data_IF_243297087971
#
_entry.id   IF_243297087971
#
_cell.length_a   1.000
_cell.length_b   1.000
_cell.length_c   1.000
_cell.angle_alpha   90.00
_cell.angle_beta   90.00
_cell.angle_gamma   90.00
#
_symmetry.space_group_name_H-M   'P 1'
#
loop_
_entity.id
_entity.type
_entity.pdbx_description
1 polymer ?
#
# COMPACT_ATOMS: atom_id res chain seq x y z
N UNK A 1 -15.42 28.66 -11.34
CA UNK A 1 -16.34 26.87 -11.18
C UNK A 1 -16.09 26.17 -12.45
N UNK A 2 -15.28 25.10 -12.47
CA UNK A 2 -14.74 24.43 -13.64
C UNK A 2 -15.92 23.31 -13.79
N UNK A 3 -16.53 23.27 -15.24
CA UNK A 3 -17.55 22.48 -15.47
C UNK A 3 -17.06 20.63 -15.83
N UNK A 4 -17.21 20.42 -14.82
CA UNK A 4 -16.94 18.45 -15.17
C UNK A 4 -18.12 18.16 -15.98
N UNK A 5 -17.64 17.64 -17.66
CA UNK A 5 -18.36 17.11 -18.36
C UNK A 5 -18.86 16.15 -18.32
N UNK A 6 -19.80 15.52 -18.77
CA UNK A 6 -20.62 14.23 -19.24
C UNK A 6 -19.74 13.37 -19.03
N UNK A 7 -19.38 13.07 -19.93
CA UNK A 7 -18.19 11.86 -20.16
C UNK A 7 -17.12 11.50 -18.88
N UNK A 8 -16.77 12.91 -18.34
CA UNK A 8 -15.72 12.53 -17.22
C UNK A 8 -16.79 12.11 -15.96
N UNK A 9 -17.45 12.41 -15.50
CA UNK A 9 -18.56 11.82 -14.51
C UNK A 9 -18.82 10.54 -14.94
N UNK A 10 -18.74 9.92 -16.07
CA UNK A 10 -19.05 8.28 -16.87
C UNK A 10 -18.13 7.86 -16.34
N UNK A 11 -17.15 8.30 -16.63
CA UNK A 11 -16.19 7.77 -16.65
C UNK A 11 -15.64 7.70 -15.15
N UNK A 12 -16.16 8.39 -13.89
CA UNK A 12 -15.58 8.62 -12.55
C UNK A 12 -16.56 7.44 -11.61
N UNK A 13 -17.94 7.29 -12.11
CA UNK A 13 -19.19 6.30 -11.75
C UNK A 13 -18.33 5.04 -11.63
N UNK A 14 -17.88 4.63 -13.08
CA UNK A 14 -17.31 3.74 -13.42
C UNK A 14 -16.38 3.34 -12.95
N UNK A 15 -15.20 3.74 -12.30
CA UNK A 15 -13.76 3.18 -11.43
C UNK A 15 -14.59 3.19 -10.39
N UNK A 16 -15.69 3.86 -9.28
CA UNK A 16 -16.21 4.00 -8.49
C UNK A 16 -16.90 2.75 -8.14
N UNK A 17 -17.32 2.65 -9.51
CA UNK A 17 -18.09 1.19 -8.68
C UNK A 17 -17.44 -0.27 -9.24
N UNK A 18 -16.00 -0.15 -9.65
CA UNK A 18 -14.79 -1.14 -10.18
C UNK A 18 -14.08 -1.74 -8.79
N UNK A 19 -13.99 -0.17 -8.32
CA UNK A 19 -13.36 0.04 -6.66
C UNK A 19 -14.04 -0.61 -5.99
N UNK A 20 -14.97 0.12 -5.43
CA UNK A 20 -16.43 -0.16 -4.81
C UNK A 20 -16.50 -2.55 -4.41
N UNK A 21 -16.73 -3.00 -5.60
CA UNK A 21 -16.79 -4.01 -5.98
C UNK A 21 -15.44 -5.05 -5.64
N UNK A 22 -14.21 -4.79 -5.92
CA UNK A 22 -13.45 -4.87 -5.66
C UNK A 22 -12.96 -4.99 -4.42
N UNK A 23 -13.16 -3.48 -3.62
CA UNK A 23 -13.00 -3.84 -2.06
C UNK A 23 -13.36 -4.55 -1.40
N UNK A 24 -15.05 -4.86 -1.73
CA UNK A 24 -15.77 -5.51 -0.90
C UNK A 24 -15.29 -7.27 -0.93
N UNK A 25 -15.31 -7.33 -2.60
CA UNK A 25 -14.42 -9.01 -2.76
C UNK A 25 -13.45 -9.21 -2.04
N UNK A 26 -12.51 -8.03 -1.96
CA UNK A 26 -11.28 -8.21 -1.26
C UNK A 26 -11.70 -8.78 0.39
N UNK A 27 -12.55 -8.21 1.21
CA UNK A 27 -12.95 -8.35 2.21
C UNK A 27 -12.87 -10.11 2.73
N UNK A 28 -13.68 -10.78 1.80
CA UNK A 28 -14.26 -12.03 1.67
C UNK A 28 -13.63 -13.10 0.64
N UNK A 29 -12.86 -12.91 -0.01
CA UNK A 29 -12.08 -13.95 -0.95
C UNK A 29 -11.03 -13.62 -1.17
N UNK A 30 -9.82 -14.44 -0.99
CA UNK A 30 -8.68 -14.14 -1.47
C UNK A 30 -8.05 -13.61 -2.75
N UNK A 31 -7.53 -12.41 -3.13
CA UNK A 31 -7.02 -11.58 -4.30
C UNK A 31 -7.02 -12.84 -5.24
N UNK A 32 -6.10 -13.60 -5.19
CA UNK A 32 -6.05 -14.70 -6.32
C UNK A 32 -6.47 -15.32 -6.91
N UNK A 33 -8.16 -15.70 -6.08
CA UNK A 33 -9.28 -16.12 -6.83
C UNK A 33 -10.54 -15.32 -7.54
N UNK A 34 -9.63 -14.07 -7.28
CA UNK A 34 -10.92 -13.05 -8.03
C UNK A 34 -10.79 -12.65 -9.05
N UNK A 35 -11.75 -12.92 -10.11
CA UNK A 35 -11.62 -12.33 -11.48
C UNK A 35 -11.89 -11.53 -11.89
N UNK A 36 -11.49 -10.70 -13.25
CA UNK A 36 -12.04 -9.64 -13.90
C UNK A 36 -13.05 -9.69 -14.15
N UNK A 37 -13.69 -11.03 -14.56
CA UNK A 37 -15.51 -11.33 -15.29
C UNK A 37 -16.04 -11.54 -14.04
N UNK A 38 -15.81 -11.47 -12.67
CA UNK A 38 -16.59 -11.42 -11.42
C UNK A 38 -16.71 -9.83 -10.89
N UNK A 39 -15.69 -9.58 -11.30
CA UNK A 39 -15.33 -8.06 -10.61
C UNK A 39 -16.30 -7.21 -11.84
N UNK A 40 -16.65 -7.37 -13.11
CA UNK A 40 -16.91 -6.77 -14.37
C UNK A 40 -18.61 -7.30 -14.02
N UNK A 41 -19.20 -8.41 -13.29
CA UNK A 41 -20.36 -8.94 -13.76
C UNK A 41 -21.22 -8.42 -12.28
N UNK A 42 -20.31 -8.34 -11.31
CA UNK A 42 -21.13 -7.83 -10.26
C UNK A 42 -21.15 -5.95 -9.81
N UNK A 43 -20.10 -5.50 -10.63
CA UNK A 43 -20.17 -3.60 -10.73
C UNK A 43 -21.24 -3.31 -11.93
N UNK A 44 -21.77 -4.78 -12.58
CA UNK A 44 -22.41 -3.86 -13.59
C UNK A 44 -22.36 -3.32 -15.10
N UNK A 45 -20.46 -3.97 -15.21
CA UNK A 45 -19.93 -3.00 -16.20
C UNK A 45 -19.36 -4.26 -17.38
N UNK A 46 -19.39 -3.71 -18.41
CA UNK A 46 -19.05 -4.73 -19.65
C UNK A 46 -17.13 -4.91 -19.46
N UNK A 47 -16.78 -5.93 -19.78
CA UNK A 47 -14.94 -6.47 -19.86
C UNK A 47 -14.63 -5.14 -20.51
N UNK A 48 -15.25 -5.25 -21.62
CA UNK A 48 -14.54 -3.97 -22.64
C UNK A 48 -14.53 -2.53 -21.86
N UNK A 49 -15.17 -2.12 -21.12
CA UNK A 49 -15.72 -0.86 -20.41
C UNK A 49 -14.20 -1.19 -19.22
N UNK A 50 -13.98 -1.99 -18.47
CA UNK A 50 -12.72 -2.37 -17.35
C UNK A 50 -11.53 -2.09 -18.35
N UNK A 51 -11.35 -3.02 -19.45
CA UNK A 51 -9.78 -2.63 -20.04
C UNK A 51 -9.87 -1.26 -20.86
N UNK A 52 -10.75 -0.37 -20.45
CA UNK A 52 -11.01 1.02 -20.89
C UNK A 52 -10.01 2.14 -19.56
N UNK A 53 -9.97 1.64 -18.51
CA UNK A 53 -9.76 1.87 -17.74
C UNK A 53 -8.26 1.43 -16.78
N UNK A 54 -8.44 -0.15 -16.56
CA UNK A 54 -7.30 -0.77 -15.96
C UNK A 54 -7.02 -1.83 -17.07
N UNK A 55 -5.93 -2.20 -17.46
CA UNK A 55 -5.32 -2.99 -17.94
C UNK A 55 -5.38 -4.26 -17.88
N UNK A 56 -5.38 -4.42 -16.28
CA UNK A 56 -5.49 -5.79 -15.73
C UNK A 56 -6.18 -5.48 -14.16
N UNK A 57 -6.47 -6.50 -13.33
CA UNK A 57 -6.65 -6.26 -11.81
C UNK A 57 -5.88 -5.81 -11.00
N UNK A 58 -4.31 -5.73 -11.61
CA UNK A 58 -3.35 -5.22 -10.34
C UNK A 58 -3.30 -4.17 -10.35
N UNK A 59 -3.51 -3.24 -11.56
CA UNK A 59 -3.95 -1.99 -12.12
C UNK A 59 -5.09 -1.57 -11.09
N UNK A 60 -6.13 -2.16 -11.31
CA UNK A 60 -7.06 -1.51 -10.39
C UNK A 60 -7.10 -1.93 -8.79
N UNK A 61 -6.23 -2.75 -8.41
CA UNK A 61 -5.74 -3.02 -6.78
C UNK A 61 -5.04 -1.81 -6.42
N UNK A 62 -4.08 -1.10 -7.28
CA UNK A 62 -3.11 -0.55 -7.41
C UNK A 62 -3.70 0.52 -7.15
N UNK A 63 -4.90 1.19 -7.61
CA UNK A 63 -5.62 2.28 -7.53
C UNK A 63 -6.34 2.22 -6.32
N UNK A 64 -7.04 1.18 -5.65
CA UNK A 64 -7.47 0.87 -4.49
C UNK A 64 -6.22 1.37 -3.40
N UNK A 65 -5.01 0.81 -3.64
CA UNK A 65 -4.42 1.19 -2.47
C UNK A 65 -3.56 2.70 -2.65
N UNK A 66 -3.69 3.58 -3.52
CA UNK A 66 -3.78 4.70 -3.83
C UNK A 66 -4.64 5.60 -2.86
N UNK A 67 -5.96 5.26 -3.25
CA UNK A 67 -6.87 5.60 -1.94
C UNK A 67 -6.48 5.44 -1.15
N UNK A 68 -6.16 3.90 -0.51
CA UNK A 68 -6.45 3.88 1.03
C UNK A 68 -5.01 4.57 1.57
N UNK A 69 -4.14 4.68 0.40
CA UNK A 69 -3.00 4.93 1.84
C UNK A 69 -2.46 6.70 1.80
N UNK A 70 -3.30 7.58 0.80
CA UNK A 70 -3.31 8.72 0.57
C UNK A 70 -3.14 9.22 2.22
N UNK A 71 -4.03 9.24 3.25
CA UNK A 71 -3.78 9.37 4.52
C UNK A 71 -2.59 9.79 5.10
N UNK A 72 -1.92 7.90 4.72
CA UNK A 72 -0.54 7.83 5.52
C UNK A 72 0.62 8.40 4.72
N UNK A 73 0.78 8.74 3.26
CA UNK A 73 1.85 9.53 2.62
C UNK A 73 1.52 11.38 3.31
N UNK A 74 0.24 11.44 3.53
CA UNK A 74 0.39 12.82 3.77
C UNK A 74 0.92 13.39 5.29
N UNK A 75 0.75 11.62 6.25
CA UNK A 75 1.78 12.66 7.32
C UNK A 75 3.14 12.99 7.17
N UNK A 76 3.82 13.61 7.64
CA UNK A 76 5.27 14.00 7.83
C UNK A 76 6.39 12.92 7.67
N UNK A 77 7.28 13.43 6.56
CA UNK A 77 7.88 12.07 6.15
C UNK A 77 8.65 11.32 7.12
N UNK A 78 9.06 12.57 8.08
CA UNK A 78 10.22 12.14 9.58
C UNK A 78 9.59 11.43 10.47
N UNK A 79 8.64 11.58 10.84
CA UNK A 79 7.24 11.06 11.72
C UNK A 79 6.98 9.20 10.60
N UNK A 80 7.08 9.10 9.42
CA UNK A 80 6.43 7.74 9.02
C UNK A 80 7.58 7.06 8.81
N UNK A 81 9.25 7.68 8.55
CA UNK A 81 10.48 6.96 8.52
C UNK A 81 10.58 6.42 10.26
N UNK A 82 10.64 7.14 11.59
CA UNK A 82 10.29 6.88 12.40
C UNK A 82 9.74 5.66 12.89
N UNK A 83 8.18 5.54 12.56
CA UNK A 83 7.09 4.86 12.91
C UNK A 83 6.24 4.90 12.11
N UNK A 84 6.82 4.17 11.40
CA UNK A 84 6.04 3.32 9.70
C UNK A 84 4.97 2.23 10.22
N UNK A 85 4.89 1.94 11.22
CA UNK A 85 3.95 1.14 11.56
C UNK A 85 2.72 1.23 12.31
N UNK A 86 3.08 2.47 13.41
CA UNK A 86 1.65 3.23 14.23
C UNK A 86 1.04 3.94 13.05
N UNK A 87 2.26 4.83 12.22
CA UNK A 87 1.52 5.80 11.07
C UNK A 87 0.46 5.37 10.06
N UNK A 88 0.47 3.56 9.87
CA UNK A 88 0.11 3.29 8.99
C UNK A 88 -1.28 2.60 9.38
N UNK A 89 -1.28 1.72 11.18
CA UNK A 89 -2.44 1.71 11.63
C UNK A 89 -3.21 2.76 11.86
N UNK A 90 -2.57 3.81 11.97
CA UNK A 90 -3.46 5.03 12.26
C UNK A 90 -4.14 5.85 11.65
N UNK A 91 -4.09 5.47 10.23
CA UNK A 91 -4.16 6.10 9.19
C UNK A 91 -4.85 5.33 7.81
N UNK A 92 -4.86 3.97 8.35
CA UNK A 92 -5.55 3.25 7.27
C UNK A 92 -7.26 2.89 7.98
N UNK A 93 -7.93 2.78 7.17
CA UNK A 93 -9.60 3.10 7.46
C UNK A 93 -10.09 1.37 8.20
N UNK A 94 -10.97 0.97 8.92
CA UNK A 94 -11.13 -0.16 9.29
C UNK A 94 -10.93 -1.14 8.31
N UNK A 95 -11.90 -0.77 6.73
CA UNK A 95 -12.13 -1.62 6.05
C UNK A 95 -10.91 -2.11 5.02
N UNK A 96 -9.79 -1.64 4.92
CA UNK A 96 -8.72 -1.55 4.36
C UNK A 96 -7.91 -2.43 5.64
N UNK A 97 -7.62 -2.43 6.76
CA UNK A 97 -7.40 -3.42 7.63
C UNK A 97 -7.37 -4.47 7.51
N UNK A 98 -9.00 -4.59 7.51
CA UNK A 98 -9.84 -6.00 7.49
C UNK A 98 -8.97 -6.62 6.51
N UNK A 99 -9.23 -5.91 5.01
CA UNK A 99 -8.70 -6.36 3.67
C UNK A 99 -7.45 -7.05 3.72
N UNK A 100 -6.18 -6.34 4.65
CA UNK A 100 -4.86 -6.76 4.52
C UNK A 100 -4.80 -7.76 5.27
N UNK A 101 -5.26 -8.10 6.58
CA UNK A 101 -6.02 -9.54 7.52
C UNK A 101 -6.49 -10.30 6.37
N UNK A 102 -7.28 -10.50 5.43
CA UNK A 102 -8.32 -11.33 4.77
C UNK A 102 -7.06 -12.25 4.10
N UNK A 103 -5.75 -10.99 3.19
CA UNK A 103 -5.16 -11.16 1.99
C UNK A 103 -3.88 -11.71 3.17
N UNK A 104 -3.56 -11.84 3.71
CA UNK A 104 -1.93 -12.03 4.31
C UNK A 104 -1.24 -12.95 4.00
N UNK A 105 -2.21 -14.32 4.05
CA UNK A 105 -1.67 -15.43 3.68
C UNK A 105 -1.49 -15.69 1.68
N UNK A 106 -2.08 -14.16 0.54
CA UNK A 106 -1.89 -14.32 -0.25
C UNK A 106 -0.93 -13.75 -1.20
N UNK A 107 0.37 -14.69 -1.18
CA UNK A 107 1.73 -14.06 -1.94
C UNK A 107 1.09 -13.73 -3.27
N UNK A 108 -0.13 -13.36 -4.03
CA UNK A 108 -0.15 -12.42 -5.57
C UNK A 108 -0.79 -10.99 -4.87
N UNK A 109 -1.21 -11.18 -3.84
CA UNK A 109 -1.63 -9.56 -3.11
C UNK A 109 -0.48 -8.89 -2.87
N UNK A 110 0.06 -10.42 -1.26
CA UNK A 110 1.15 -9.46 -1.09
C UNK A 110 2.58 -8.88 -2.28
N UNK A 111 2.56 -9.47 -3.39
CA UNK A 111 3.61 -9.11 -4.08
C UNK A 111 3.31 -7.78 -4.62
N UNK A 112 1.71 -7.55 -5.27
CA UNK A 112 1.46 -6.43 -5.81
C UNK A 112 1.26 -5.19 -4.48
N UNK A 113 1.07 -5.19 -3.50
CA UNK A 113 1.12 -4.44 -2.14
C UNK A 113 2.44 -3.79 -2.05
N UNK A 114 3.81 -4.78 -2.07
CA UNK A 114 5.08 -4.91 -1.68
C UNK A 114 5.69 -3.80 -3.16
N UNK A 115 5.41 -3.87 -4.83
CA UNK A 115 5.71 -3.65 -5.46
C UNK A 115 5.20 -2.21 -5.53
N UNK A 116 3.53 -1.98 -5.16
CA UNK A 116 3.55 -0.59 -4.80
C UNK A 116 3.83 -0.10 -3.65
N UNK A 117 3.84 -0.13 -2.73
CA UNK A 117 4.65 0.81 -1.72
C UNK A 117 6.35 0.91 -1.68
N UNK A 118 6.86 0.09 -2.46
CA UNK A 118 8.37 0.15 -3.09
C UNK A 118 8.15 1.42 -3.86
N UNK A 119 7.61 1.47 -5.16
CA UNK A 119 7.39 2.41 -5.54
C UNK A 119 6.84 3.68 -5.47
N UNK A 120 5.81 3.85 -4.38
CA UNK A 120 5.42 5.32 -3.97
C UNK A 120 6.49 5.57 -2.79
N UNK A 121 6.84 4.96 -1.77
CA UNK A 121 8.18 5.11 -0.90
C UNK A 121 8.87 5.85 -1.66
N UNK A 122 9.66 5.51 -3.02
CA UNK A 122 10.64 5.49 -3.52
C UNK A 122 10.44 7.10 -4.24
N UNK A 123 9.19 7.35 -4.71
CA UNK A 123 8.41 8.75 -5.13
C UNK A 123 8.90 9.99 -4.65
N UNK A 124 8.16 9.03 -3.22
CA UNK A 124 7.51 10.28 -2.01
C UNK A 124 9.35 10.32 -1.22
N UNK A 125 9.96 9.51 -1.32
CA UNK A 125 11.61 10.09 -0.58
C UNK A 125 12.38 11.12 -1.68
N UNK A 126 12.27 10.44 -3.07
CA UNK A 126 13.01 11.54 -4.20
C UNK A 126 11.75 13.13 -4.51
N UNK A 127 10.77 13.29 -3.93
CA UNK A 127 10.14 14.34 -3.33
C UNK A 127 10.19 15.68 -2.57
N UNK A 128 10.74 14.41 -1.22
CA UNK A 128 11.21 15.14 -0.26
C UNK A 128 12.64 15.41 -0.17
N UNK A 129 13.15 15.10 -0.26
CA UNK A 129 15.02 14.65 -0.47
C UNK A 129 15.66 15.97 0.23
N UNK A 130 15.47 17.41 0.19
CA UNK A 130 15.72 18.34 0.80
C UNK A 130 15.11 18.78 2.21
N UNK A 131 13.97 17.80 2.59
CA UNK A 131 13.65 17.83 3.99
C UNK A 131 13.92 16.85 4.83
N UNK A 132 14.65 16.03 4.05
CA UNK A 132 15.66 14.44 5.14
C UNK A 132 16.75 15.22 5.55
N UNK A 133 17.07 14.75 6.61
CA UNK A 133 18.85 14.96 7.42
C UNK A 133 20.13 14.99 6.01
N UNK A 134 20.44 16.24 5.96
CA UNK A 134 21.46 16.11 4.41
C UNK A 134 22.57 15.78 4.97
N UNK A 135 23.46 15.13 6.53
CA UNK A 135 24.57 15.14 7.39
C UNK A 135 24.58 13.38 6.67
N UNK A 136 23.63 12.83 6.02
CA UNK A 136 24.19 11.59 5.84
C UNK A 136 25.20 11.20 5.17
N UNK A 137 26.11 10.37 5.03
CA UNK A 137 27.29 10.05 4.41
C UNK A 137 26.64 8.78 3.52
N UNK A 138 25.67 8.99 3.32
CA UNK A 138 25.05 7.75 1.84
C UNK A 138 23.80 8.61 1.07
N UNK A 139 23.84 8.36 -0.37
CA UNK A 139 22.34 9.09 -1.07
C UNK A 139 21.36 8.52 -0.57
N UNK A 140 20.69 9.59 -0.68
CA UNK A 140 19.18 9.75 0.39
C UNK A 140 18.11 8.85 -0.38
N UNK A 141 18.06 7.96 -1.69
CA UNK A 141 17.40 7.19 -2.30
C UNK A 141 17.45 5.60 -1.84
N UNK A 142 18.80 5.72 -0.87
CA UNK A 142 19.16 4.54 -0.50
C UNK A 142 18.15 4.27 0.50
N UNK A 143 17.47 5.19 1.28
CA UNK A 143 17.10 4.96 2.38
C UNK A 143 15.48 4.13 1.93
N UNK A 144 14.76 5.14 1.35
CA UNK A 144 13.44 4.35 0.50
C UNK A 144 13.40 3.10 0.37
N UNK A 145 14.92 2.74 -0.24
CA UNK A 145 14.79 1.26 -0.65
C UNK A 145 14.76 0.26 0.79
N UNK A 146 16.07 0.30 1.98
CA UNK A 146 16.06 -0.49 2.82
C UNK A 146 14.77 -0.11 3.75
N UNK A 147 14.06 1.22 3.77
CA UNK A 147 13.23 1.05 4.87
C UNK A 147 12.09 -0.10 3.83
N UNK A 148 11.73 0.11 2.85
CA UNK A 148 10.51 -0.75 2.39
C UNK A 148 11.15 -2.30 2.52
N UNK A 149 12.40 -2.46 2.72
CA UNK A 149 12.93 -3.90 2.56
C UNK A 149 12.85 -4.39 4.40
N UNK A 150 13.02 -3.30 4.92
CA UNK A 150 12.83 -4.22 6.37
C UNK A 150 11.69 -3.92 6.88
N UNK A 151 10.39 -2.75 6.92
CA UNK A 151 9.30 -3.23 6.34
C UNK A 151 8.53 -4.26 6.30
N UNK A 152 9.21 -4.30 4.29
CA UNK A 152 8.38 -5.59 4.29
C UNK A 152 9.09 -7.08 4.48
N UNK A 153 9.91 -7.47 4.89
CA UNK A 153 10.57 -8.52 5.99
C UNK A 153 9.71 -8.41 7.26
N UNK A 154 10.20 -7.46 8.38
CA UNK A 154 8.92 -7.35 9.45
C UNK A 154 8.20 -8.43 8.90
N UNK A 155 6.90 -7.29 8.31
CA UNK A 155 5.49 -8.00 8.36
C UNK A 155 5.57 -9.59 7.96
N UNK A 156 6.90 -9.65 6.53
CA UNK A 156 7.16 -11.21 6.46
C UNK A 156 7.58 -12.38 7.23
N UNK A 157 8.11 -12.06 8.14
CA UNK A 157 8.68 -12.48 9.26
C UNK A 157 7.14 -12.88 10.52
N UNK A 158 6.48 -11.62 10.54
CA UNK A 158 5.10 -11.93 11.05
C UNK A 158 4.47 -12.61 10.82
N UNK A 159 4.21 -12.58 9.77
CA UNK A 159 3.73 -14.37 9.29
C UNK A 159 3.81 -15.21 8.84
N UNK A 160 5.19 -15.42 8.80
CA UNK A 160 5.44 -16.54 9.00
C UNK A 160 6.05 -17.33 10.26
N UNK A 161 5.96 -16.59 11.48
CA UNK A 161 5.97 -17.11 12.80
C UNK A 161 4.13 -16.83 13.05
N UNK A 162 3.53 -16.67 12.38
CA UNK A 162 1.90 -16.35 13.71
C UNK A 162 1.88 -15.72 14.05
N UNK A 163 2.87 -14.80 14.62
CA UNK A 163 2.92 -13.09 15.45
C UNK A 163 1.48 -12.55 14.88
N UNK A 164 0.90 -11.91 16.16
CA UNK A 164 -0.24 -11.09 15.81
C UNK A 164 1.10 -9.61 15.13
N UNK A 165 -0.33 -8.75 14.67
CA UNK A 165 0.04 -7.57 14.60
C UNK A 165 0.07 -6.68 15.62
N UNK A 166 0.92 -6.12 16.36
CA UNK A 166 1.29 -4.83 16.76
C UNK A 166 2.04 -3.79 16.43
N UNK A 167 1.45 -2.55 15.95
CA UNK A 167 2.22 -1.89 15.48
C UNK A 167 3.17 -0.73 16.12
N UNK A 168 2.74 -0.91 17.73
CA UNK A 168 4.02 -0.22 18.81
C UNK A 168 5.51 -0.97 18.76
N UNK A 169 5.19 -2.43 18.70
CA UNK A 169 5.94 -3.47 18.78
C UNK A 169 6.82 -3.38 17.47
N UNK A 170 6.21 -3.26 16.02
CA UNK A 170 7.27 -3.83 15.17
C UNK A 170 7.75 -2.27 15.17
N UNK A 171 7.14 -1.08 15.09
CA UNK A 171 8.10 0.13 15.23
C UNK A 171 9.09 0.25 16.39
N UNK A 172 9.39 -0.79 17.38
CA UNK A 172 10.10 -0.97 18.44
C UNK A 172 11.12 -1.65 17.68
N UNK A 173 11.15 -2.57 17.06
CA UNK A 173 11.54 -3.72 16.17
C UNK A 173 12.37 -3.12 15.34
N UNK A 174 11.90 -2.29 14.55
CA UNK A 174 12.15 -1.53 13.22
C UNK A 174 13.67 -0.24 13.55
N UNK A 175 13.42 0.62 15.22
CA UNK A 175 14.04 1.46 15.41
C UNK A 175 15.10 0.95 15.94
N UNK A 176 15.16 -0.68 16.36
CA UNK A 176 16.31 -1.21 17.15
C UNK A 176 17.19 -2.43 16.28
N UNK A 177 16.50 -2.47 14.97
CA UNK A 177 17.28 -3.17 13.79
C UNK A 177 18.33 -1.87 13.50
N UNK A 178 17.67 -0.30 12.63
CA UNK A 178 18.24 0.54 12.06
C UNK A 178 19.70 1.32 13.12
N UNK A 179 18.95 1.12 14.28
CA UNK A 179 20.27 1.77 15.71
C UNK A 179 21.12 -0.01 15.76
N UNK A 180 20.98 -0.57 15.09
CA UNK A 180 21.77 -2.09 15.85
C UNK A 180 23.37 -1.65 15.12
N UNK A 181 24.48 -1.87 16.39
CA UNK A 181 25.68 -1.89 15.76
C UNK A 181 26.03 -3.63 16.07
N UNK A 182 26.95 -4.10 15.43
CA UNK A 182 27.34 -5.37 16.05
C UNK A 182 29.16 -4.66 16.39
N UNK A 183 28.85 -5.52 17.88
CA UNK A 183 30.75 -5.65 18.56
C UNK A 183 31.98 -5.33 17.63
N UNK A 184 32.46 -4.46 17.30
CA UNK A 184 33.56 -4.64 17.08
C UNK A 184 34.35 -5.72 16.86
N UNK A 185 34.82 -7.29 16.85
CA UNK A 185 35.83 -8.05 17.25
C UNK A 185 37.33 -7.69 16.98
#
# INVERSE_FOLDING_TARGET
MVRIQKQDLRIIKTISKLTEVLVALLQTQRYSKITINQICSEAKVHRTTFYKHFKDKNELLIHVFEAATQPYFKNDINKRMIQPFTCLEQTLNAPIRDILKTQENDANFYKVLVQFFTQTVHKDVKSHINTLPHDQRFPSEVFGYVQTAIISSLNQWRIDTNTEFDAAKMDHIYQTLMRYRFSKF
#
